data_IF_171315579291
#
_entry.id   IF_171315579291
#
_cell.length_a   1.000
_cell.length_b   1.000
_cell.length_c   1.000
_cell.angle_alpha   90.00
_cell.angle_beta   90.00
_cell.angle_gamma   90.00
#
_symmetry.space_group_name_H-M   'P 1'
#
loop_
_entity.id
_entity.type
_entity.pdbx_description
1 polymer ?
#
# COMPACT_ATOMS: atom_id res chain seq x y z
N UNK A 1 18.32 -8.82 18.80
CA UNK A 1 17.79 -7.77 18.50
C UNK A 1 15.94 -7.88 18.06
N UNK A 2 14.99 -8.67 18.68
CA UNK A 2 13.66 -8.59 18.22
C UNK A 2 12.78 -7.73 17.11
N UNK A 3 13.27 -7.90 16.13
CA UNK A 3 12.45 -6.68 15.17
C UNK A 3 10.96 -6.50 15.58
N UNK A 4 10.42 -5.62 15.83
CA UNK A 4 9.08 -5.23 16.04
C UNK A 4 8.52 -5.56 14.98
N UNK A 5 7.11 -5.78 15.20
CA UNK A 5 5.85 -6.54 14.25
C UNK A 5 5.76 -5.72 13.38
N UNK A 6 5.66 -4.30 13.62
CA UNK A 6 5.66 -3.39 12.08
C UNK A 6 6.73 -3.21 11.73
N UNK A 7 8.44 -3.26 11.79
CA UNK A 7 9.58 -3.33 11.01
C UNK A 7 8.95 -4.74 9.28
N UNK A 8 8.57 -5.95 10.60
CA UNK A 8 8.41 -6.57 9.44
C UNK A 8 7.54 -6.72 8.62
N UNK A 9 6.07 -5.86 8.86
CA UNK A 9 4.70 -5.59 8.12
C UNK A 9 5.59 -4.50 7.39
N UNK A 10 6.59 -3.99 7.37
CA UNK A 10 6.90 -2.43 6.20
C UNK A 10 7.84 -3.57 5.00
N UNK A 11 8.65 -4.07 5.68
CA UNK A 11 9.40 -5.05 5.23
C UNK A 11 8.59 -5.84 3.88
N UNK A 12 7.67 -6.21 4.20
CA UNK A 12 7.06 -7.25 3.75
C UNK A 12 6.01 -6.25 2.38
N UNK A 13 5.54 -5.26 3.46
CA UNK A 13 4.68 -4.44 2.28
C UNK A 13 5.78 -3.66 1.55
N UNK A 14 6.97 -3.36 1.61
CA UNK A 14 8.45 -2.99 0.32
C UNK A 14 8.01 -4.24 -0.66
N UNK A 15 8.55 -5.81 -0.30
CA UNK A 15 8.48 -6.99 -1.08
C UNK A 15 7.03 -6.78 -1.92
N UNK A 16 5.93 -6.90 -1.30
CA UNK A 16 4.71 -6.45 -2.08
C UNK A 16 4.27 -5.29 -3.18
N UNK A 17 5.00 -3.98 -2.49
CA UNK A 17 4.99 -2.96 -3.50
C UNK A 17 5.82 -3.15 -4.77
N UNK A 18 7.23 -4.02 -4.42
CA UNK A 18 8.17 -4.54 -5.55
C UNK A 18 8.07 -5.02 -6.52
N UNK A 19 7.03 -6.26 -6.06
CA UNK A 19 6.71 -7.52 -7.01
C UNK A 19 5.04 -7.30 -7.87
N UNK A 20 4.48 -6.63 -7.21
CA UNK A 20 3.15 -6.36 -7.55
C UNK A 20 2.75 -5.04 -7.11
N UNK A 21 3.81 -3.90 -7.49
CA UNK A 21 3.06 -2.45 -7.50
C UNK A 21 2.26 -1.90 -8.81
N UNK A 22 2.60 -2.41 -9.63
CA UNK A 22 1.93 -2.18 -10.99
C UNK A 22 0.41 -3.14 -11.02
N UNK A 23 0.31 -3.51 -10.62
CA UNK A 23 -1.43 -4.15 -10.11
C UNK A 23 -2.15 -2.99 -9.14
N UNK A 24 -1.23 -2.50 -8.22
CA UNK A 24 -2.09 -0.77 -7.39
C UNK A 24 -2.99 0.01 -8.11
N UNK A 25 -4.01 0.02 -7.78
CA UNK A 25 -4.84 0.95 -8.66
C UNK A 25 -5.94 2.17 -7.54
N UNK A 26 -6.14 3.38 -7.70
CA UNK A 26 -6.85 3.75 -7.50
C UNK A 26 -8.75 3.48 -7.68
N UNK A 27 -9.43 3.35 -6.81
CA UNK A 27 -10.67 3.29 -6.83
C UNK A 27 -11.58 4.35 -6.91
N UNK A 28 -12.80 4.03 -7.60
CA UNK A 28 -13.55 5.22 -7.87
C UNK A 28 -14.27 5.58 -6.37
N UNK A 29 -14.68 4.70 -5.24
CA UNK A 29 -15.44 5.40 -3.82
C UNK A 29 -14.00 5.83 -3.29
N UNK A 30 -12.65 5.79 -3.57
CA UNK A 30 -11.80 6.56 -2.83
C UNK A 30 -11.10 4.99 -2.15
N UNK A 31 -9.41 5.87 -1.96
CA UNK A 31 -8.61 5.17 -1.31
C UNK A 31 -8.05 4.02 -2.70
N UNK A 32 -7.24 2.51 -2.48
CA UNK A 32 -6.10 1.92 -3.17
C UNK A 32 -7.35 0.34 -3.13
N UNK A 33 -7.09 -0.12 -4.23
CA UNK A 33 -7.26 -1.90 -4.53
C UNK A 33 -5.48 -2.00 -4.87
N UNK A 34 -5.14 -3.23 -3.54
CA UNK A 34 -3.68 -3.71 -3.22
C UNK A 34 -3.56 -5.15 -3.30
N UNK A 35 -3.47 -5.93 -4.30
CA UNK A 35 -3.32 -7.37 -4.27
C UNK A 35 -2.68 -8.09 -2.94
N UNK A 36 -3.44 -9.14 -3.02
CA UNK A 36 -3.30 -9.94 -1.85
C UNK A 36 -1.77 -10.74 -2.40
N UNK A 37 -1.05 -11.07 -1.27
CA UNK A 37 0.54 -11.97 -1.70
C UNK A 37 0.40 -13.19 -1.95
N UNK A 38 -0.96 -13.35 -1.34
CA UNK A 38 -0.92 -15.17 -1.24
C UNK A 38 -2.56 -15.46 -1.80
N UNK A 39 -3.48 -14.93 -2.29
CA UNK A 39 -4.67 -15.34 -2.90
C UNK A 39 -4.01 -14.78 -4.40
N UNK A 40 -4.60 -15.34 -5.58
CA UNK A 40 -4.08 -15.03 -6.96
C UNK A 40 -5.73 -14.01 -7.09
N UNK A 41 -5.52 -13.36 -8.15
CA UNK A 41 -6.83 -12.20 -8.13
C UNK A 41 -7.97 -12.26 -6.82
N UNK A 42 -6.98 -12.19 -5.98
CA UNK A 42 -7.74 -11.41 -4.18
C UNK A 42 -6.95 -9.89 -4.21
N UNK A 43 -7.87 -8.82 -4.21
CA UNK A 43 -7.32 -7.36 -3.10
C UNK A 43 -7.97 -7.12 -2.34
N UNK A 44 -7.40 -6.26 -1.56
CA UNK A 44 -8.17 -5.44 -0.39
C UNK A 44 -7.82 -4.09 -0.90
N UNK A 45 -9.27 -3.58 -0.40
CA UNK A 45 -9.52 -2.18 -0.54
C UNK A 45 -8.67 -1.12 1.05
N UNK A 46 -8.09 -0.38 0.66
CA UNK A 46 -6.77 0.20 1.58
C UNK A 46 -7.47 1.93 1.38
N UNK A 47 -7.47 2.79 2.62
CA UNK A 47 -7.67 3.85 2.77
C UNK A 47 -6.66 4.45 3.31
N UNK A 48 -5.81 4.92 2.43
CA UNK A 48 -4.52 6.21 3.27
C UNK A 48 -5.05 7.27 4.48
N UNK A 49 -6.64 7.32 4.38
CA UNK A 49 -7.08 8.54 5.18
C UNK A 49 -7.15 8.44 6.74
N UNK A 50 -6.92 9.35 7.31
CA UNK A 50 -6.92 9.34 8.84
C UNK A 50 -5.27 8.46 9.14
N UNK A 51 -5.72 7.47 10.48
CA UNK A 51 -4.58 6.67 10.36
C UNK A 51 -4.12 5.22 9.64
N UNK A 52 -5.22 5.46 8.83
CA UNK A 52 -5.46 3.80 7.39
C UNK A 52 -5.72 2.85 7.53
N UNK A 53 -6.42 2.27 6.63
CA UNK A 53 -7.27 1.30 6.94
C UNK A 53 -6.66 0.24 5.60
N UNK A 54 -7.13 -1.00 6.03
CA UNK A 54 -7.45 -2.22 4.85
C UNK A 54 -8.60 -2.65 5.34
N UNK A 55 -9.03 -3.85 4.35
CA UNK A 55 -9.72 -4.75 4.32
C UNK A 55 -9.09 -6.03 4.92
N UNK A 56 -8.30 -6.16 5.09
CA UNK A 56 -7.20 -7.24 5.27
C UNK A 56 -7.66 -8.28 6.70
N UNK A 57 -7.12 -9.22 7.00
CA UNK A 57 -7.22 -9.80 7.95
C UNK A 57 -6.61 -9.58 9.26
N UNK A 58 -5.36 -9.17 8.66
CA UNK A 58 -4.26 -8.18 9.65
C UNK A 58 -4.67 -7.27 10.32
N UNK A 59 -4.91 -6.63 9.46
CA UNK A 59 -5.47 -5.02 10.02
C UNK A 59 -6.68 -5.16 10.87
N UNK A 60 -7.90 -6.12 10.20
CA UNK A 60 -8.90 -5.68 10.61
C UNK A 60 -8.75 -7.21 12.59
N UNK A 61 -7.80 -7.36 12.22
CA UNK A 61 -7.68 -8.47 13.86
C UNK A 61 -6.81 -7.34 15.08
N UNK A 62 -5.86 -6.39 14.03
CA UNK A 62 -4.87 -5.60 14.68
C UNK A 62 -5.13 -4.30 15.02
N UNK A 63 -5.75 -3.95 14.08
CA UNK A 63 -5.59 -2.19 13.95
C UNK A 63 -4.74 -1.44 14.03
N UNK A 64 -3.35 -2.41 13.36
CA UNK A 64 -2.27 -1.35 12.62
C UNK A 64 -2.05 -1.81 11.36
N UNK A 65 -0.79 -0.71 11.12
CA UNK A 65 -0.54 -0.73 9.49
C UNK A 65 -0.08 -2.50 8.99
N UNK A 66 -0.77 -2.62 8.32
CA UNK A 66 -0.26 -4.07 7.64
C UNK A 66 0.47 -4.00 6.55
N UNK A 67 1.11 -4.82 5.99
CA UNK A 67 1.76 -4.80 5.06
C UNK A 67 1.56 -4.00 3.55
N UNK A 68 -0.42 -4.38 3.20
CA UNK A 68 -1.14 -3.44 2.02
C UNK A 68 -1.35 -2.12 2.32
N UNK A 69 -1.01 -1.60 3.44
CA UNK A 69 -0.94 -0.14 3.85
C UNK A 69 0.36 0.01 3.09
N UNK A 70 1.45 -0.14 3.99
CA UNK A 70 3.06 0.32 3.36
C UNK A 70 2.99 0.05 2.39
N UNK A 71 2.71 -0.92 1.56
CA UNK A 71 2.48 -1.30 -0.19
C UNK A 71 1.95 -0.01 -1.15
N UNK A 72 0.88 0.44 -0.21
CA UNK A 72 -0.37 1.39 -0.77
C UNK A 72 0.72 2.92 -0.42
N UNK A 73 1.34 2.91 0.80
CA UNK A 73 1.96 4.48 1.08
C UNK A 73 3.16 4.44 -0.06
N UNK A 74 4.08 3.19 -0.31
CA UNK A 74 4.86 3.82 -0.96
C UNK A 74 4.27 3.59 -2.94
N UNK A 75 3.60 3.12 -3.21
CA UNK A 75 2.66 3.57 -4.19
C UNK A 75 2.51 4.96 -4.62
N UNK A 76 1.68 5.29 -3.30
CA UNK A 76 0.72 6.77 -3.56
C UNK A 76 2.30 7.59 -3.55
N UNK A 77 3.24 7.25 -2.54
CA UNK A 77 4.34 8.50 -2.98
C UNK A 77 5.58 8.68 -3.98
N UNK A 78 5.06 7.67 -4.81
CA UNK A 78 5.95 7.43 -5.93
C UNK A 78 4.70 7.85 -6.93
N UNK A 79 3.68 7.99 -6.88
CA UNK A 79 2.64 8.71 -7.61
C UNK A 79 2.94 9.99 -7.72
N UNK A 80 2.78 10.32 -6.36
CA UNK A 80 3.08 12.03 -6.04
C UNK A 80 4.28 12.45 -6.79
N UNK A 81 5.39 11.55 -6.94
CA UNK A 81 6.73 11.78 -7.35
C UNK A 81 6.88 12.62 -9.08
N UNK A 82 5.67 11.34 -9.30
CA UNK A 82 5.86 11.23 -11.15
C UNK A 82 5.17 12.70 -11.79
N UNK A 83 4.21 13.10 -10.59
CA UNK A 83 3.49 13.97 -11.39
C UNK A 83 4.21 14.94 -10.76
N UNK A 84 4.98 15.35 -9.73
CA UNK A 84 5.96 16.49 -9.13
C UNK A 84 6.92 16.95 -10.89
N UNK A 85 7.48 15.49 -10.91
CA UNK A 85 8.75 15.23 -12.24
C UNK A 85 7.74 15.93 -13.35
N UNK A 86 6.43 15.08 -13.55
CA UNK A 86 5.91 14.83 -15.16
C UNK A 86 5.46 17.26 -14.85
N UNK A 87 5.18 17.57 -13.93
CA UNK A 87 4.89 19.06 -13.90
C UNK A 87 5.94 20.10 -14.19
N UNK A 88 7.51 19.54 -13.39
CA UNK A 88 8.63 19.89 -13.63
C UNK A 88 9.21 19.94 -15.17
N UNK A 89 8.74 19.40 -16.24
CA UNK A 89 8.87 18.81 -17.78
C UNK A 89 8.30 19.56 -18.75
N UNK A 90 7.26 20.39 -18.22
CA UNK A 90 6.58 21.25 -19.13
C UNK A 90 5.78 22.76 -18.77
N UNK A 91 6.68 23.14 -17.90
CA UNK A 91 7.07 24.61 -17.72
C UNK A 91 8.82 24.60 -17.97
#
# INVERSE_FOLDING_TARGET
MSESSVARRARRGLALWHDRGAEIRPMPAGGLSVPSCSQPGRSYRVSLAGEGRCGCADWRRRRQPCKHLFAALIWAAKQRRALVLAGRRAA
#
